data_IF_826276675566
#
_entry.id   IF_826276675566
#
_cell.length_a   1.000
_cell.length_b   1.000
_cell.length_c   1.000
_cell.angle_alpha   90.00
_cell.angle_beta   90.00
_cell.angle_gamma   90.00
#
_symmetry.space_group_name_H-M   'P 1'
#
loop_
_entity.id
_entity.type
_entity.pdbx_description
1 polymer ?
#
# COMPACT_ATOMS: atom_id res chain seq x y z
N UNK A 1 4.00 5.18 0.32
CA UNK A 1 5.42 4.00 0.59
C UNK A 1 4.85 2.62 0.53
N UNK A 2 5.09 1.67 0.13
CA UNK A 2 4.63 0.33 0.17
C UNK A 2 5.63 -0.24 1.71
N UNK A 3 4.85 -0.45 2.51
CA UNK A 3 5.46 -1.32 3.73
C UNK A 3 5.34 -2.71 4.01
N UNK A 4 6.72 -3.41 3.60
CA UNK A 4 6.06 -5.28 3.79
C UNK A 4 6.08 -5.39 5.02
N UNK A 5 5.62 -4.78 6.38
CA UNK A 5 5.66 -5.34 7.18
C UNK A 5 4.09 -5.10 7.33
N UNK A 6 3.43 -3.56 7.05
CA UNK A 6 1.79 -3.88 6.84
C UNK A 6 1.42 -4.93 5.68
N UNK A 7 1.61 -5.53 5.03
CA UNK A 7 1.56 -6.02 3.84
C UNK A 7 1.41 -7.50 4.91
N UNK A 8 2.66 -8.32 5.41
CA UNK A 8 2.60 -9.15 6.20
C UNK A 8 1.58 -9.14 7.33
N UNK A 9 1.47 -8.22 7.98
CA UNK A 9 0.54 -8.08 8.41
C UNK A 9 -1.00 -8.10 7.95
N UNK A 10 -1.31 -7.58 6.41
CA UNK A 10 -2.32 -6.85 5.60
C UNK A 10 -2.69 -9.27 5.13
N UNK A 11 -1.74 -10.26 4.77
CA UNK A 11 -2.27 -11.52 4.50
C UNK A 11 -2.40 -11.89 5.17
N UNK A 12 -1.53 -11.63 6.88
CA UNK A 12 -2.43 -12.47 7.68
C UNK A 12 -3.59 -12.94 8.06
N UNK A 13 -3.81 -11.21 7.93
CA UNK A 13 -5.55 -11.02 8.10
C UNK A 13 -6.24 -11.50 7.26
N UNK A 14 -6.00 -11.45 6.32
CA UNK A 14 -6.95 -11.63 5.23
C UNK A 14 -7.09 -13.15 5.02
N UNK A 15 -5.96 -14.11 5.46
CA UNK A 15 -5.78 -15.50 5.15
C UNK A 15 -7.05 -15.71 6.35
N UNK A 16 -7.50 -15.22 7.34
CA UNK A 16 -8.44 -15.26 8.08
C UNK A 16 -10.07 -15.79 7.64
N UNK A 17 -10.16 -14.87 6.50
CA UNK A 17 -11.22 -15.31 5.43
C UNK A 17 -12.23 -14.78 6.41
N UNK A 18 -12.54 -13.84 7.17
CA UNK A 18 -14.04 -13.77 8.10
C UNK A 18 -14.75 -12.82 7.22
N UNK A 19 -16.33 -13.35 7.42
CA UNK A 19 -17.28 -12.79 7.17
C UNK A 19 -17.29 -11.10 7.19
N UNK A 20 -16.38 -10.88 8.10
CA UNK A 20 -16.53 -9.27 8.55
C UNK A 20 -14.59 -9.22 9.12
N UNK A 21 -14.02 -7.84 8.39
CA UNK A 21 -13.41 -6.66 8.78
C UNK A 21 -12.59 -7.59 10.23
N UNK A 22 -11.31 -8.42 10.04
CA UNK A 22 -10.66 -8.72 11.45
C UNK A 22 -10.05 -7.81 12.78
N UNK A 23 -10.32 -7.67 13.48
CA UNK A 23 -9.19 -7.22 14.59
C UNK A 23 -7.77 -6.39 14.23
N UNK A 24 -7.52 -5.15 13.48
CA UNK A 24 -6.15 -4.94 13.08
C UNK A 24 -5.63 -3.83 14.73
N UNK A 25 -4.52 -4.27 14.73
CA UNK A 25 -3.92 -3.16 15.48
C UNK A 25 -4.19 -1.73 15.90
N UNK A 26 -4.47 -1.17 17.35
CA UNK A 26 -4.50 0.39 17.50
C UNK A 26 -3.32 1.02 16.49
N UNK A 27 -3.62 2.14 16.51
CA UNK A 27 -3.34 2.99 15.68
C UNK A 27 -2.98 2.87 14.21
N UNK A 28 -3.66 1.56 13.34
CA UNK A 28 -3.66 1.77 12.06
C UNK A 28 -4.91 1.48 11.28
N UNK A 29 -5.26 1.92 10.41
CA UNK A 29 -6.60 2.37 9.75
C UNK A 29 -6.46 1.00 8.66
N UNK A 30 -7.52 0.84 8.45
CA UNK A 30 -7.82 -0.44 7.22
C UNK A 30 -9.58 -0.20 6.41
N UNK A 31 -8.92 -0.96 5.03
CA UNK A 31 -9.57 -1.48 4.29
C UNK A 31 -9.90 -2.84 3.73
N UNK A 32 -11.17 -3.63 4.36
CA UNK A 32 -11.20 -4.79 3.91
C UNK A 32 -12.56 -5.00 3.60
N UNK A 33 -12.48 -6.63 2.22
CA UNK A 33 -13.64 -7.20 2.54
C UNK A 33 -13.63 -8.42 2.15
N UNK A 34 -14.34 -9.05 2.21
CA UNK A 34 -14.57 -10.50 1.52
C UNK A 34 -15.26 -10.82 0.45
N UNK A 35 -15.11 -10.84 -0.71
CA UNK A 35 -15.71 -10.73 -2.05
C UNK A 35 -15.36 -11.53 -3.03
N UNK A 36 -15.41 -11.09 -4.48
CA UNK A 36 -15.31 -11.98 -5.55
C UNK A 36 -14.13 -11.11 -6.56
N UNK A 37 -14.12 -9.80 -6.08
CA UNK A 37 -13.39 -9.21 -7.27
C UNK A 37 -11.61 -9.35 -6.58
N UNK A 38 -10.80 -8.94 -7.42
CA UNK A 38 -9.05 -8.92 -6.88
C UNK A 38 -8.60 -7.23 -6.49
N UNK A 39 -7.45 -7.74 -5.91
CA UNK A 39 -7.18 -6.11 -5.14
C UNK A 39 -7.05 -5.28 -6.25
N UNK A 40 -6.81 -5.13 -7.27
CA UNK A 40 -6.86 -4.11 -7.91
C UNK A 40 -8.50 -3.17 -8.31
N UNK A 41 -9.19 -3.89 -9.22
CA UNK A 41 -10.44 -3.88 -9.15
C UNK A 41 -11.09 -3.56 -7.42
N UNK A 42 -11.10 -3.83 -6.63
CA UNK A 42 -11.33 -3.61 -5.28
C UNK A 42 -10.99 -2.20 -4.63
N UNK A 43 -9.51 -2.06 -4.75
CA UNK A 43 -8.75 -0.56 -4.60
C UNK A 43 -9.14 0.56 -5.08
N UNK A 44 -9.63 0.21 -6.71
CA UNK A 44 -10.43 0.68 -8.08
C UNK A 44 -11.95 1.41 -7.27
N UNK A 45 -12.19 0.64 -6.74
CA UNK A 45 -14.15 0.44 -6.36
C UNK A 45 -13.88 1.65 -5.12
N UNK A 46 -12.97 1.76 -3.92
CA UNK A 46 -12.23 2.45 -3.04
C UNK A 46 -12.32 3.55 -3.38
N UNK A 47 -11.41 3.87 -4.24
CA UNK A 47 -11.22 5.37 -5.12
C UNK A 47 -12.35 5.56 -5.46
N UNK A 48 -13.11 5.12 -6.07
CA UNK A 48 -14.52 5.98 -6.51
C UNK A 48 -15.87 5.94 -5.64
N UNK A 49 -15.79 5.78 -4.62
CA UNK A 49 -16.92 6.00 -3.45
C UNK A 49 -17.39 7.67 -3.47
N UNK A 50 -16.43 8.62 -3.75
CA UNK A 50 -17.21 9.91 -3.24
C UNK A 50 -17.69 9.91 -5.07
N UNK A 51 -17.97 8.94 -6.33
CA UNK A 51 -18.33 9.37 -7.44
C UNK A 51 -20.19 9.21 -7.10
N UNK A 52 -20.72 8.68 -5.73
CA UNK A 52 -21.94 8.16 -5.61
C UNK A 52 -21.99 8.67 -4.29
N UNK A 53 -21.32 9.41 -3.31
CA UNK A 53 -21.67 10.07 -2.25
C UNK A 53 -20.94 11.38 -1.89
N UNK A 54 -20.86 11.93 -1.12
CA UNK A 54 -20.37 13.38 -0.36
C UNK A 54 -19.46 12.73 0.39
N UNK A 55 -17.77 13.69 0.20
CA UNK A 55 -16.64 13.46 1.12
C UNK A 55 -17.48 14.39 2.07
N UNK A 56 -16.82 14.85 3.56
CA UNK A 56 -17.09 15.52 4.04
C UNK A 56 -15.65 15.41 4.93
N UNK A 57 -15.14 16.87 4.89
CA UNK A 57 -13.64 17.34 5.60
C UNK A 57 -14.08 18.99 6.64
N UNK A 58 -14.06 18.49 7.90
CA UNK A 58 -13.81 17.24 8.42
C UNK A 58 -14.87 16.08 8.42
N UNK A 59 -14.29 15.12 8.55
CA UNK A 59 -15.30 13.61 8.17
C UNK A 59 -16.68 13.50 9.23
N UNK A 60 -17.28 13.20 8.75
CA UNK A 60 -18.33 13.05 9.35
C UNK A 60 -18.66 11.83 9.90
N UNK A 61 -17.58 10.72 9.55
CA UNK A 61 -17.97 9.18 9.98
C UNK A 61 -18.48 8.39 8.98
N UNK A 62 -18.85 9.07 7.74
CA UNK A 62 -19.97 8.51 7.01
C UNK A 62 -19.39 7.26 6.50
N UNK A 63 -19.84 6.08 6.83
CA UNK A 63 -19.90 4.66 6.28
C UNK A 63 -19.71 4.07 4.63
N UNK A 64 -20.36 5.09 3.87
CA UNK A 64 -20.26 5.32 2.46
C UNK A 64 -18.89 5.98 1.63
N UNK A 65 -18.44 6.41 2.75
CA UNK A 65 -17.22 6.83 1.84
C UNK A 65 -15.55 6.67 2.79
N UNK A 66 -15.93 5.58 3.44
CA UNK A 66 -14.88 4.97 5.19
C UNK A 66 -13.47 4.62 4.31
N UNK A 67 -13.72 3.71 3.20
CA UNK A 67 -12.84 3.28 2.18
C UNK A 67 -11.67 4.58 1.73
N UNK A 68 -12.76 5.06 0.95
CA UNK A 68 -12.20 6.24 0.30
C UNK A 68 -10.98 7.29 1.47
N UNK A 69 -11.97 7.57 2.60
CA UNK A 69 -11.30 8.17 3.48
C UNK A 69 -9.84 7.64 4.11
N UNK A 70 -10.06 6.76 4.28
CA UNK A 70 -8.43 6.29 4.78
C UNK A 70 -7.71 6.02 3.71
N UNK A 71 -8.16 6.26 2.32
CA UNK A 71 -6.84 6.24 1.02
C UNK A 71 -6.35 7.69 1.56
N UNK A 72 -7.12 8.75 1.58
CA UNK A 72 -6.84 10.15 1.07
C UNK A 72 -6.23 10.86 2.12
N UNK A 73 -6.32 9.87 3.57
CA UNK A 73 -5.86 10.70 4.80
C UNK A 73 -4.36 11.10 4.43
N UNK A 74 -3.97 12.75 4.20
CA UNK A 74 -2.79 13.24 4.48
C UNK A 74 -2.05 12.84 4.72
N UNK A 75 -1.53 12.35 6.58
CA UNK A 75 -0.50 12.18 7.36
C UNK A 75 -0.62 10.59 6.61
N UNK A 76 -1.47 9.85 5.76
CA UNK A 76 -0.74 8.58 5.65
C UNK A 76 0.12 8.45 4.85
N UNK A 77 1.55 7.74 5.42
CA UNK A 77 2.77 7.77 4.77
C UNK A 77 3.00 6.38 4.41
N UNK A 78 2.24 5.27 4.94
CA UNK A 78 2.71 3.95 4.22
C UNK A 78 0.92 3.26 4.06
N UNK A 79 1.74 1.94 3.27
CA UNK A 79 0.40 0.84 3.06
C UNK A 79 0.85 -0.05 2.85
N UNK A 80 0.44 -1.07 3.10
CA UNK A 80 0.37 -2.68 2.96
C UNK A 80 -0.39 -3.34 2.51
N UNK A 81 -1.05 -4.11 1.22
CA UNK A 81 -2.14 -5.14 1.02
C UNK A 81 -1.48 -6.11 0.75
N UNK A 82 -2.96 -7.23 1.00
CA UNK A 82 -2.67 -7.99 0.63
C UNK A 82 -4.23 -8.74 0.37
N UNK A 83 -4.15 -10.38 -0.83
CA UNK A 83 -5.15 -10.93 -1.06
C UNK A 83 -5.34 -12.19 -0.42
N UNK A 84 -5.93 -12.93 -0.62
CA UNK A 84 -6.36 -14.53 -0.16
C UNK A 84 -7.42 -15.01 -0.68
N UNK A 85 -6.97 -16.43 -1.51
CA UNK A 85 -8.41 -17.12 -1.50
C UNK A 85 -8.95 -17.69 -0.72
N UNK A 86 -10.07 -17.41 -0.80
CA UNK A 86 -11.13 -17.92 0.67
C UNK A 86 -12.07 -19.29 -0.16
N UNK A 87 -12.83 -19.98 0.50
CA UNK A 87 -13.56 -20.77 -0.52
C UNK A 87 -14.39 -19.92 -0.98
N UNK A 88 -14.65 -19.92 -2.41
CA UNK A 88 -15.31 -19.35 -3.92
C UNK A 88 -15.43 -17.84 -3.27
N UNK A 89 -14.51 -17.26 -2.55
CA UNK A 89 -14.45 -15.85 -2.54
C UNK A 89 -12.65 -15.45 -2.11
N UNK A 90 -12.74 -13.79 -2.39
CA UNK A 90 -11.09 -13.41 -1.82
C UNK A 90 -11.60 -12.51 -0.92
N UNK A 91 -10.42 -12.70 0.14
CA UNK A 91 -10.78 -11.53 1.07
C UNK A 91 -9.53 -10.78 0.80
N UNK A 92 -9.21 -9.40 0.59
CA UNK A 92 -8.43 -8.28 0.66
C UNK A 92 -8.85 -7.42 1.89
N UNK A 93 -7.33 -6.92 2.03
CA UNK A 93 -7.18 -6.26 3.36
C UNK A 93 -6.00 -5.21 2.63
N UNK A 94 -6.03 -4.03 2.85
CA UNK A 94 -5.34 -2.68 2.93
C UNK A 94 -5.14 -2.48 4.55
N UNK A 95 -4.45 -2.19 5.28
CA UNK A 95 -3.85 -1.58 6.71
C UNK A 95 -2.65 -0.18 5.82
N UNK A 96 -3.18 0.96 6.78
CA UNK A 96 -2.81 2.50 6.91
C UNK A 96 -1.87 2.49 7.95
N UNK A 97 -0.26 3.59 7.90
CA UNK A 97 0.08 4.06 9.26
C UNK A 97 -0.54 4.76 9.74
N UNK A 98 -1.83 4.74 9.91
CA UNK A 98 -2.77 6.23 10.35
C UNK A 98 -3.85 5.48 10.79
N UNK A 99 -4.57 5.78 11.91
CA UNK A 99 -6.00 5.32 12.36
C UNK A 99 -6.93 5.78 11.29
N UNK A 100 -7.82 4.84 11.18
CA UNK A 100 -8.79 4.73 10.61
C UNK A 100 -9.84 6.66 10.88
N UNK A 101 -10.18 6.96 9.81
CA UNK A 101 -10.71 8.03 9.79
C UNK A 101 -12.05 7.60 10.66
N UNK A 102 -12.59 8.50 11.56
CA UNK A 102 -13.75 8.74 12.22
C UNK A 102 -14.19 10.34 12.20
N UNK A 103 -15.69 10.43 13.19
CA UNK A 103 -16.09 11.64 13.10
C UNK A 103 -15.10 12.64 13.39
N UNK A 104 -14.99 13.66 12.88
CA UNK A 104 -14.41 15.10 13.44
C UNK A 104 -13.11 14.89 12.58
N UNK A 105 -12.66 13.80 11.89
CA UNK A 105 -11.16 13.92 11.76
C UNK A 105 -11.21 14.61 10.48
N UNK A 106 -9.47 15.31 10.68
CA UNK A 106 -9.18 16.15 9.19
C UNK A 106 -8.48 15.23 8.43
N UNK A 107 -8.95 15.05 7.15
CA UNK A 107 -8.55 14.49 6.43
C UNK A 107 -7.57 14.70 5.46
N UNK A 108 -7.46 16.16 5.36
CA UNK A 108 -6.78 16.60 4.84
C UNK A 108 -6.74 18.09 4.79
N UNK A 109 -5.81 18.45 4.57
CA UNK A 109 -5.81 20.28 4.65
C UNK A 109 -6.05 20.94 3.68
N UNK A 110 -7.41 21.50 3.37
CA UNK A 110 -7.61 22.57 1.91
C UNK A 110 -6.44 23.52 1.50
N UNK A 111 -6.54 23.15 0.32
CA UNK A 111 -5.23 24.51 -0.03
C UNK A 111 -4.94 23.68 -1.54
N UNK A 112 -3.47 24.65 -1.97
CA UNK A 112 -2.67 24.54 -3.23
C UNK A 112 -1.78 23.34 -2.68
N UNK A 113 -1.94 22.13 -3.75
CA UNK A 113 -1.42 21.21 -3.88
C UNK A 113 0.27 21.63 -3.94
N UNK A 114 1.26 20.88 -3.26
CA UNK A 114 2.65 21.21 -3.68
C UNK A 114 3.00 21.31 -4.60
N UNK A 115 4.16 22.44 -4.83
CA UNK A 115 4.95 22.70 -6.54
C UNK A 115 6.34 22.90 -5.94
N UNK A 116 6.80 22.84 -4.85
CA UNK A 116 7.89 22.91 -4.50
C UNK A 116 7.62 22.33 -2.93
N UNK A 117 9.46 21.50 -3.02
CA UNK A 117 9.57 20.69 -1.02
C UNK A 117 9.20 21.49 -0.51
N UNK A 118 9.70 22.85 0.05
CA UNK A 118 9.49 23.65 0.99
C UNK A 118 7.98 23.92 1.98
N UNK A 119 6.69 23.89 0.38
CA UNK A 119 5.62 23.60 1.01
C UNK A 119 5.25 21.93 1.66
N UNK A 120 5.93 21.34 2.00
CA UNK A 120 5.58 20.13 2.54
C UNK A 120 6.15 20.20 4.30
N UNK A 121 5.46 20.85 4.67
CA UNK A 121 6.10 21.36 6.35
C UNK A 121 6.07 20.03 7.45
N UNK A 122 5.32 19.11 7.14
CA UNK A 122 5.28 18.16 7.90
C UNK A 122 6.17 17.32 7.95
N UNK A 123 6.64 17.15 6.60
CA UNK A 123 8.48 16.64 6.70
C UNK A 123 9.33 17.29 5.99
N UNK A 124 10.52 17.51 6.76
CA UNK A 124 11.43 18.34 6.45
C UNK A 124 12.17 17.64 5.36
N UNK A 125 11.95 16.16 5.04
CA UNK A 125 12.79 15.78 4.22
C UNK A 125 11.95 15.03 3.09
N UNK A 126 10.58 15.79 2.84
CA UNK A 126 9.78 15.21 1.76
C UNK A 126 10.06 15.98 0.82
N UNK A 127 9.92 15.26 -0.07
CA UNK A 127 9.76 16.13 -1.73
C UNK A 127 8.69 16.30 -2.55
N UNK A 128 8.54 17.31 -2.80
CA UNK A 128 7.38 17.48 -4.15
C UNK A 128 7.37 17.24 -5.12
N UNK A 129 6.48 16.03 -5.75
CA UNK A 129 6.15 15.41 -6.76
C UNK A 129 4.98 15.43 -7.28
N UNK A 130 4.15 15.90 -8.49
CA UNK A 130 3.10 16.48 -8.62
C UNK A 130 2.13 16.49 -8.05
N UNK A 131 2.18 17.44 -7.44
CA UNK A 131 1.38 18.20 -6.49
C UNK A 131 1.37 17.17 -4.78
N UNK A 132 2.11 16.08 -4.59
CA UNK A 132 2.29 14.99 -3.40
C UNK A 132 3.54 15.39 -2.76
N UNK A 133 3.19 15.60 -1.24
CA UNK A 133 4.36 15.43 -0.86
C UNK A 133 5.18 13.62 -0.57
N UNK A 134 6.65 13.46 -1.09
CA UNK A 134 6.65 12.30 -0.59
C UNK A 134 8.43 12.28 0.20
N UNK A 135 8.08 11.43 0.89
CA UNK A 135 9.13 10.61 1.61
C UNK A 135 10.41 10.19 1.23
N UNK A 136 11.13 10.31 1.19
CA UNK A 136 12.56 9.62 0.64
C UNK A 136 12.56 8.28 1.12
N UNK A 137 13.24 6.87 0.12
CA UNK A 137 12.64 6.04 0.67
C UNK A 137 13.90 5.49 1.56
N UNK A 138 14.02 5.22 2.25
CA UNK A 138 15.23 4.67 3.28
C UNK A 138 15.64 3.69 2.54
N UNK A 139 17.04 4.34 1.79
CA UNK A 139 17.99 3.17 1.37
C UNK A 139 18.26 2.39 2.32
N UNK A 140 18.19 1.00 2.08
CA UNK A 140 19.17 -0.10 3.06
C UNK A 140 20.30 -0.27 2.40
N UNK A 141 21.51 0.83 3.32
CA UNK A 141 22.66 0.50 3.14
C UNK A 141 22.62 -0.85 3.69
N UNK A 142 23.11 -1.78 3.16
CA UNK A 142 23.27 -3.16 3.47
C UNK A 142 24.56 -3.32 4.37
N UNK A 143 24.40 -3.71 5.21
CA UNK A 143 25.41 -3.55 6.28
C UNK A 143 26.11 -4.81 5.61
N UNK A 144 27.35 -4.17 5.14
CA UNK A 144 28.44 -5.19 4.44
C UNK A 144 28.97 -6.00 6.17
N UNK A 145 28.22 -7.05 6.76
CA UNK A 145 28.70 -7.57 7.64
C UNK A 145 30.12 -8.58 7.19
N UNK A 146 31.63 -7.81 7.30
CA UNK A 146 32.66 -8.41 7.69
C UNK A 146 32.64 -9.25 8.84
N UNK A 147 32.94 -10.58 7.82
CA UNK A 147 33.72 -11.28 8.82
C UNK A 147 32.56 -12.74 8.52
N UNK A 148 32.59 -14.02 7.22
CA UNK A 148 33.12 -15.18 7.79
C UNK A 148 33.85 -15.61 6.99
N UNK A 149 34.76 -15.95 7.62
CA UNK A 149 35.76 -16.91 7.01
C UNK A 149 35.33 -18.25 6.99
N UNK A 150 34.76 -18.44 5.83
CA UNK A 150 34.71 -20.25 5.75
C UNK A 150 35.73 -20.69 4.20
N UNK A 151 36.30 -21.50 4.65
CA UNK A 151 37.03 -22.39 3.76
C UNK A 151 36.45 -22.52 2.06
N UNK A 152 37.44 -21.96 1.20
CA UNK A 152 36.72 -22.34 -0.39
C UNK A 152 36.87 -23.90 -0.63
N UNK A 153 36.03 -24.63 -0.82
CA UNK A 153 35.95 -26.06 -1.39
C UNK A 153 35.65 -25.56 -2.98
N UNK A 154 36.70 -25.72 -3.57
CA UNK A 154 36.42 -25.87 -5.53
C UNK A 154 35.99 -27.35 -6.04
N UNK A 155 34.62 -27.00 -6.53
CA UNK A 155 33.50 -28.02 -6.91
C UNK A 155 33.85 -27.30 -8.38
N UNK A 156 33.68 -28.21 -9.74
CA UNK A 156 33.64 -27.63 -10.70
C UNK A 156 32.50 -27.42 -11.30
N UNK A 157 32.24 -26.74 -12.08
CA UNK A 157 30.76 -26.40 -12.70
C UNK A 157 30.68 -27.12 -13.93
N UNK A 158 29.19 -27.55 -13.72
CA UNK A 158 28.59 -28.20 -14.78
C UNK A 158 28.42 -27.58 -16.19
N UNK A 159 28.37 -27.71 -17.29
CA UNK A 159 28.20 -26.98 -18.75
C UNK A 159 26.56 -26.56 -18.94
N UNK A 160 26.08 -25.70 -18.91
CA UNK A 160 24.95 -25.49 -19.45
C UNK A 160 24.80 -24.76 -20.79
N UNK A 161 24.30 -25.42 -22.15
CA UNK A 161 24.09 -24.56 -23.44
C UNK A 161 22.83 -23.45 -23.59
N UNK A 162 23.67 -22.84 -23.39
CA UNK A 162 22.69 -21.55 -24.25
C UNK A 162 21.49 -21.65 -25.15
N UNK A 163 20.30 -21.37 -24.67
CA UNK A 163 19.41 -21.56 -25.68
C UNK A 163 18.96 -20.10 -25.86
N UNK A 164 18.61 -19.41 -26.74
CA UNK A 164 18.57 -17.98 -26.91
C UNK A 164 17.28 -17.21 -26.38
N UNK A 165 17.11 -16.18 -26.29
CA UNK A 165 15.99 -15.30 -25.85
C UNK A 165 14.92 -15.53 -26.99
N UNK A 166 13.18 -15.80 -26.71
CA UNK A 166 12.83 -15.78 -27.31
C UNK A 166 11.60 -14.45 -26.72
N UNK A 167 11.06 -13.39 -27.76
CA UNK A 167 10.35 -12.13 -27.83
C UNK A 167 9.34 -12.31 -27.47
N UNK A 168 8.68 -11.93 -26.25
CA UNK A 168 7.00 -11.74 -26.67
C UNK A 168 6.73 -10.33 -26.17
N UNK A 169 6.42 -9.30 -26.97
CA UNK A 169 6.08 -8.13 -26.91
C UNK A 169 4.79 -8.30 -26.53
N UNK A 170 4.16 -8.02 -25.43
CA UNK A 170 2.41 -7.35 -25.16
C UNK A 170 2.33 -6.03 -24.97
N UNK A 171 1.81 -5.19 -26.21
CA UNK A 171 1.56 -4.40 -25.72
C UNK A 171 0.45 -3.69 -24.64
N UNK A 172 0.68 -2.46 -23.96
CA UNK A 172 0.05 -1.88 -22.99
C UNK A 172 -1.01 -1.29 -24.33
N UNK A 173 -2.40 -1.27 -23.81
CA UNK A 173 -3.77 -0.62 -24.31
C UNK A 173 -3.57 0.65 -23.70
N UNK A 174 -3.29 1.55 -24.72
CA UNK A 174 -3.26 2.76 -23.76
C UNK A 174 -5.09 3.78 -24.00
N UNK A 175 -5.38 4.31 -22.93
CA UNK A 175 -6.23 6.08 -22.87
C UNK A 175 -4.89 6.75 -22.24
#
# INVERSE_FOLDING_TARGET
MWSCALEDQAETLAKQCSSSAPSVPTGLGYNYILGSTNLEAQAYQWTTQIEHSTLANPSDGSATVKEFSNIIQANTTQVGCAQATCSGNMAIMCIFNQPNVVADTQIYEPGTACSASTECPTHPDATCEDGLCVLPVPVSTGTTAAGATGTATTIAAPTTTATGPTTNANPRPGL
#
